data_IF_617721688751
#
_entry.id   IF_617721688751
#
_cell.length_a   1.000
_cell.length_b   1.000
_cell.length_c   1.000
_cell.angle_alpha   90.00
_cell.angle_beta   90.00
_cell.angle_gamma   90.00
#
_symmetry.space_group_name_H-M   'P 1'
#
loop_
_entity.id
_entity.type
_entity.pdbx_description
1 polymer ?
#
# COMPACT_ATOMS: atom_id res chain seq x y z
N UNK A 1 -16.91 -18.17 54.86
CA UNK A 1 -15.53 -17.92 54.97
C UNK A 1 -15.26 -16.02 56.18
N UNK A 2 -13.91 -15.79 56.50
CA UNK A 2 -13.90 -15.33 57.26
C UNK A 2 -14.16 -13.70 56.44
N UNK A 3 -15.39 -12.78 57.08
CA UNK A 3 -15.46 -11.10 56.47
C UNK A 3 -14.05 -10.32 55.44
N UNK A 4 -13.28 -10.58 56.54
CA UNK A 4 -12.04 -9.67 56.52
C UNK A 4 -11.45 -10.80 54.80
N UNK A 5 -11.65 -11.61 54.83
CA UNK A 5 -10.73 -12.47 53.72
C UNK A 5 -11.70 -12.29 52.53
N UNK A 6 -13.42 -11.18 52.40
CA UNK A 6 -14.30 -11.43 51.60
C UNK A 6 -14.06 -9.85 50.81
N UNK A 7 -14.04 -9.05 52.04
CA UNK A 7 -13.47 -7.40 51.74
C UNK A 7 -12.44 -7.42 50.90
N UNK A 8 -11.34 -8.12 50.85
CA UNK A 8 -10.32 -7.96 49.89
C UNK A 8 -10.59 -8.81 48.67
N UNK A 9 -11.64 -9.78 48.88
CA UNK A 9 -11.99 -10.36 47.42
C UNK A 9 -13.28 -9.98 46.63
N UNK A 10 -13.56 -8.61 46.69
CA UNK A 10 -15.06 -8.69 46.57
C UNK A 10 -15.01 -7.64 44.99
N UNK A 11 -13.94 -6.68 44.88
CA UNK A 11 -13.73 -6.31 43.58
C UNK A 11 -13.35 -7.12 42.39
N UNK A 12 -12.56 -8.42 43.08
CA UNK A 12 -12.17 -9.33 41.95
C UNK A 12 -13.51 -10.20 42.14
N UNK A 13 -14.48 -9.86 42.80
CA UNK A 13 -15.92 -11.19 42.58
C UNK A 13 -16.75 -10.20 41.62
N UNK A 14 -16.88 -8.39 41.87
CA UNK A 14 -17.77 -7.78 41.41
C UNK A 14 -17.68 -7.55 39.42
N UNK A 15 -16.20 -8.00 39.12
CA UNK A 15 -15.07 -8.14 37.67
C UNK A 15 -15.25 -9.44 37.33
N UNK A 16 -15.74 -10.36 38.21
CA UNK A 16 -16.16 -11.95 37.66
C UNK A 16 -14.54 -12.33 37.53
N UNK A 17 -13.58 -12.05 37.77
CA UNK A 17 -11.74 -12.82 37.63
C UNK A 17 -11.80 -13.66 38.62
N UNK A 18 -12.76 -13.99 39.42
CA UNK A 18 -12.75 -15.82 40.82
C UNK A 18 -12.95 -16.92 39.91
N UNK A 19 -12.68 -17.81 40.56
CA UNK A 19 -12.77 -18.99 39.91
C UNK A 19 -14.50 -19.47 40.85
N UNK A 20 -14.98 -20.48 39.42
CA UNK A 20 -16.07 -20.49 40.27
C UNK A 20 -16.61 -21.19 41.25
N UNK A 21 -15.95 -21.91 41.89
CA UNK A 21 -15.99 -22.57 43.59
C UNK A 21 -15.33 -21.40 44.26
N UNK A 22 -14.68 -20.00 44.19
CA UNK A 22 -14.65 -18.83 45.09
C UNK A 22 -15.83 -18.64 44.78
N UNK A 23 -16.49 -18.04 43.57
CA UNK A 23 -17.38 -17.50 43.62
C UNK A 23 -18.81 -17.74 44.68
N UNK A 24 -19.16 -19.20 44.45
CA UNK A 24 -19.98 -19.59 45.20
C UNK A 24 -20.39 -19.56 46.72
N UNK A 25 -18.93 -19.94 47.11
CA UNK A 25 -18.73 -19.53 48.27
C UNK A 25 -18.55 -18.26 49.28
N UNK A 26 -18.42 -16.78 48.21
CA UNK A 26 -18.73 -15.71 48.24
C UNK A 26 -20.20 -15.14 48.89
N UNK A 27 -20.81 -15.91 47.25
CA UNK A 27 -22.79 -15.88 47.14
C UNK A 27 -23.14 -16.61 48.28
N UNK A 28 -22.56 -17.81 48.91
CA UNK A 28 -23.28 -18.21 50.14
C UNK A 28 -22.59 -17.37 51.52
N UNK A 29 -21.46 -16.57 51.52
CA UNK A 29 -21.40 -15.38 52.64
C UNK A 29 -22.25 -14.60 52.14
N UNK A 30 -22.86 -14.01 50.95
CA UNK A 30 -23.27 -12.70 51.07
C UNK A 30 -24.63 -12.77 51.44
N UNK A 31 -25.28 -13.94 51.38
CA UNK A 31 -26.63 -14.63 51.71
C UNK A 31 -26.80 -14.29 53.26
N UNK A 32 -25.85 -14.82 53.82
CA UNK A 32 -25.67 -14.89 54.96
C UNK A 32 -25.14 -13.82 56.07
N UNK A 33 -24.60 -12.90 55.68
CA UNK A 33 -23.66 -11.85 56.43
C UNK A 33 -24.60 -10.68 55.57
N UNK A 34 -25.26 -9.99 56.45
CA UNK A 34 -25.71 -8.81 56.05
C UNK A 34 -24.46 -7.57 56.33
N UNK A 35 -23.65 -7.36 56.98
CA UNK A 35 -22.58 -6.62 57.09
C UNK A 35 -21.77 -6.66 55.35
N UNK A 36 -21.45 -7.72 55.46
CA UNK A 36 -20.71 -7.92 53.64
C UNK A 36 -21.43 -7.35 53.01
N UNK A 37 -23.32 -8.22 53.03
CA UNK A 37 -23.97 -7.49 51.99
C UNK A 37 -24.35 -6.00 51.55
N UNK A 38 -23.88 -5.32 52.85
CA UNK A 38 -24.43 -4.09 52.55
C UNK A 38 -22.97 -4.12 51.93
N UNK A 39 -21.75 -3.68 52.35
CA UNK A 39 -20.64 -3.59 51.66
C UNK A 39 -20.62 -3.58 50.14
N UNK A 40 -21.07 -4.68 49.73
CA UNK A 40 -21.58 -4.94 48.42
C UNK A 40 -21.78 -4.30 47.92
N UNK A 41 -23.24 -4.09 48.05
CA UNK A 41 -24.41 -2.96 47.78
C UNK A 41 -23.66 -1.60 47.69
N UNK A 42 -22.56 -1.01 49.04
CA UNK A 42 -22.05 0.40 48.69
C UNK A 42 -20.80 0.09 47.23
N UNK A 43 -20.08 -0.57 47.03
CA UNK A 43 -19.21 -1.00 46.38
C UNK A 43 -19.72 -1.07 44.84
N UNK A 44 -20.70 -1.56 45.05
CA UNK A 44 -21.47 -1.59 43.44
C UNK A 44 -21.94 -0.75 43.00
N UNK A 45 -23.03 -0.03 43.82
CA UNK A 45 -23.40 1.30 43.55
C UNK A 45 -22.38 2.68 43.45
N UNK A 46 -21.09 2.39 43.88
CA UNK A 46 -20.10 3.39 43.69
C UNK A 46 -19.63 3.19 42.01
N UNK A 47 -19.69 1.88 42.05
CA UNK A 47 -18.75 1.54 40.59
C UNK A 47 -19.74 2.18 40.07
N UNK A 48 -20.94 1.73 39.70
CA UNK A 48 -21.79 1.78 38.89
C UNK A 48 -22.17 3.10 38.26
N UNK A 49 -22.15 4.40 39.31
CA UNK A 49 -21.88 5.60 39.43
C UNK A 49 -20.05 5.95 38.44
N UNK A 50 -19.48 5.80 38.64
CA UNK A 50 -17.98 5.74 37.29
C UNK A 50 -18.54 4.93 36.04
N UNK A 51 -18.87 4.04 35.91
CA UNK A 51 -19.57 3.13 34.84
C UNK A 51 -20.60 4.59 33.88
N UNK A 52 -21.33 5.03 34.74
CA UNK A 52 -22.21 5.50 33.93
C UNK A 52 -21.80 7.21 33.69
N UNK A 53 -21.16 7.73 34.66
CA UNK A 53 -20.04 8.92 34.06
C UNK A 53 -19.02 8.50 32.68
N UNK A 54 -18.97 7.44 32.60
CA UNK A 54 -17.93 6.71 31.80
C UNK A 54 -18.63 7.39 30.30
N UNK A 55 -17.96 8.72 29.70
CA UNK A 55 -18.61 9.11 28.20
C UNK A 55 -17.63 8.66 27.71
N UNK A 56 -17.36 7.29 26.83
CA UNK A 56 -16.33 7.00 25.81
C UNK A 56 -16.37 7.91 24.88
N UNK A 57 -16.34 9.48 24.74
CA UNK A 57 -15.59 9.89 23.82
C UNK A 57 -14.85 9.37 22.92
N UNK A 58 -15.29 8.75 22.30
CA UNK A 58 -14.09 7.76 21.24
C UNK A 58 -13.66 8.82 20.01
N UNK A 59 -12.28 8.85 20.21
CA UNK A 59 -11.70 9.47 19.37
C UNK A 59 -11.78 8.89 17.93
N UNK A 60 -12.37 9.55 16.92
CA UNK A 60 -12.87 9.08 15.69
C UNK A 60 -11.76 8.53 14.75
N UNK A 61 -10.65 9.22 15.20
CA UNK A 61 -9.09 8.83 14.98
C UNK A 61 -8.10 7.42 15.33
N UNK A 62 -8.55 7.23 17.16
CA UNK A 62 -7.74 6.23 17.23
C UNK A 62 -7.65 4.57 17.02
N UNK A 63 -9.02 4.13 15.89
CA UNK A 63 -8.90 3.06 15.29
C UNK A 63 -7.69 2.71 14.43
N UNK A 64 -7.92 4.40 13.61
CA UNK A 64 -6.73 4.68 12.34
C UNK A 64 -5.46 4.53 12.91
N UNK A 65 -4.93 5.14 14.49
CA UNK A 65 -3.74 5.13 14.88
C UNK A 65 -3.82 4.25 15.09
N UNK A 66 -4.24 2.90 15.66
CA UNK A 66 -3.72 1.92 16.40
C UNK A 66 -3.36 1.36 15.20
N UNK A 67 -4.46 0.87 13.96
CA UNK A 67 -4.00 -0.04 12.86
C UNK A 67 -2.66 0.28 12.18
N UNK A 68 -2.51 1.68 11.74
CA UNK A 68 -1.52 1.89 11.28
C UNK A 68 -0.04 1.67 12.02
N UNK A 69 -0.46 1.99 13.47
CA UNK A 69 0.85 1.19 14.48
C UNK A 69 0.77 -0.52 14.01
N UNK A 70 0.24 -1.19 13.68
CA UNK A 70 0.17 -3.12 13.72
C UNK A 70 0.91 -2.60 12.50
N UNK A 71 0.22 -2.11 11.30
CA UNK A 71 0.82 -2.25 9.82
C UNK A 71 2.05 -2.10 10.01
N UNK A 72 2.58 -1.43 10.29
CA UNK A 72 4.33 -0.49 10.33
C UNK A 72 4.79 -1.65 11.54
N UNK A 73 4.15 -2.11 12.31
CA UNK A 73 4.86 -3.40 13.02
C UNK A 73 5.14 -4.20 11.98
N UNK A 74 4.02 -5.05 11.56
CA UNK A 74 4.13 -6.06 10.26
C UNK A 74 5.05 -6.27 9.11
N UNK A 75 4.27 -4.63 8.71
CA UNK A 75 5.59 -4.39 7.51
C UNK A 75 6.98 -4.39 7.48
N UNK A 76 7.47 -3.86 9.27
CA UNK A 76 9.08 -3.99 9.68
C UNK A 76 10.05 -5.07 9.61
N UNK A 77 8.80 -6.32 9.45
CA UNK A 77 9.41 -7.59 9.85
C UNK A 77 9.16 -7.96 8.59
N UNK A 78 8.48 -7.40 7.27
CA UNK A 78 7.96 -8.40 6.20
C UNK A 78 8.35 -7.97 4.77
N UNK A 79 9.68 -6.82 4.88
CA UNK A 79 9.47 -6.58 3.59
C UNK A 79 11.51 -6.90 3.57
N UNK A 80 11.62 -8.43 2.79
CA UNK A 80 12.46 -8.86 2.01
C UNK A 80 13.36 -7.69 1.08
N UNK A 81 14.30 -7.23 1.96
CA UNK A 81 14.92 -6.00 1.38
C UNK A 81 15.99 -6.45 -0.03
N UNK A 82 15.52 -8.21 -0.09
CA UNK A 82 16.30 -8.40 -1.22
C UNK A 82 15.53 -8.96 -2.35
N UNK A 83 14.23 -8.54 -2.16
CA UNK A 83 13.56 -8.85 -3.27
C UNK A 83 13.52 -7.27 -4.13
N UNK A 84 13.38 -6.32 -3.65
CA UNK A 84 13.87 -5.28 -4.61
C UNK A 84 15.43 -4.72 -5.19
N UNK A 85 15.97 -5.41 -4.75
CA UNK A 85 17.27 -5.75 -5.42
C UNK A 85 17.35 -6.35 -6.70
N UNK A 86 17.11 -7.67 -6.70
CA UNK A 86 16.61 -8.63 -8.01
C UNK A 86 15.93 -7.76 -8.68
N UNK A 87 14.50 -6.95 -8.85
CA UNK A 87 13.81 -6.65 -10.07
C UNK A 87 14.56 -5.46 -10.75
N UNK A 88 15.81 -4.62 -9.79
CA UNK A 88 16.07 -3.46 -10.22
C UNK A 88 17.32 -3.68 -11.78
N UNK A 89 18.04 -5.26 -11.20
CA UNK A 89 18.99 -6.09 -12.12
C UNK A 89 18.65 -6.25 -13.57
N UNK A 90 17.31 -6.87 -13.49
CA UNK A 90 16.37 -7.45 -14.99
C UNK A 90 15.66 -6.18 -15.38
N UNK A 91 15.59 -5.22 -14.78
CA UNK A 91 15.08 -3.92 -15.48
C UNK A 91 16.01 -3.63 -16.96
N UNK A 92 17.00 -3.47 -16.99
CA UNK A 92 17.87 -3.14 -18.33
C UNK A 92 17.66 -4.35 -19.22
N UNK A 93 16.97 -5.70 -19.16
CA UNK A 93 17.09 -6.99 -19.92
C UNK A 93 16.05 -6.44 -20.97
N UNK A 94 14.86 -6.52 -20.01
CA UNK A 94 13.77 -6.16 -20.75
C UNK A 94 13.25 -5.37 -21.71
N UNK A 95 14.20 -4.34 -21.59
CA UNK A 95 14.41 -2.99 -22.46
C UNK A 95 14.96 -3.58 -23.45
N UNK A 96 16.53 -4.28 -23.46
CA UNK A 96 16.95 -4.43 -24.63
C UNK A 96 16.19 -5.68 -25.16
N UNK A 97 15.63 -6.33 -24.75
CA UNK A 97 14.61 -7.30 -25.42
C UNK A 97 13.69 -7.10 -26.10
N UNK A 98 12.78 -6.02 -25.87
CA UNK A 98 11.73 -5.12 -26.38
C UNK A 98 12.37 -4.57 -27.44
N UNK A 99 13.78 -3.93 -27.61
CA UNK A 99 14.22 -2.70 -28.88
C UNK A 99 14.93 -4.21 -29.61
N UNK A 100 15.23 -5.38 -29.33
CA UNK A 100 16.06 -6.42 -30.53
C UNK A 100 14.88 -7.10 -31.10
N UNK A 101 13.53 -7.46 -30.03
CA UNK A 101 12.12 -7.68 -31.03
C UNK A 101 11.55 -6.48 -32.28
N UNK A 102 11.88 -5.49 -31.80
CA UNK A 102 11.31 -4.27 -32.93
C UNK A 102 12.30 -4.07 -33.75
N UNK A 103 13.34 -4.51 -34.34
CA UNK A 103 14.62 -4.41 -34.98
C UNK A 103 14.10 -6.06 -35.42
N UNK A 104 14.35 -7.15 -35.08
CA UNK A 104 13.65 -8.34 -35.53
C UNK A 104 12.36 -8.45 -36.50
N UNK A 105 11.20 -7.82 -35.87
CA UNK A 105 9.96 -7.67 -36.59
C UNK A 105 10.15 -6.50 -37.77
N UNK A 106 11.29 -5.25 -37.42
CA UNK A 106 11.32 -4.59 -38.71
C UNK A 106 11.62 -5.07 -40.08
N UNK A 107 12.98 -5.92 -39.66
CA UNK A 107 13.39 -6.67 -40.48
C UNK A 107 12.75 -7.69 -41.67
N UNK A 108 12.11 -8.35 -40.60
CA UNK A 108 11.06 -9.81 -40.85
C UNK A 108 10.45 -9.10 -41.98
N UNK A 109 9.56 -8.11 -41.44
CA UNK A 109 8.29 -6.98 -42.61
C UNK A 109 8.57 -6.40 -43.86
N UNK A 110 9.88 -5.91 -43.56
CA UNK A 110 11.01 -5.29 -44.80
C UNK A 110 11.31 -6.64 -46.27
N UNK A 111 11.44 -7.62 -45.45
CA UNK A 111 12.02 -9.02 -46.28
C UNK A 111 10.65 -9.74 -47.10
N UNK A 112 9.32 -9.41 -46.03
CA UNK A 112 8.31 -10.32 -46.29
C UNK A 112 7.88 -9.10 -48.08
N UNK A 113 7.96 -8.29 -48.02
CA UNK A 113 8.02 -7.26 -49.21
C UNK A 113 9.42 -7.23 -50.15
N UNK A 114 9.13 -8.44 -51.36
CA UNK A 114 9.74 -8.52 -52.13
C UNK A 114 9.37 -6.91 -52.89
N UNK A 115 10.41 -6.13 -52.69
CA UNK A 115 10.50 -5.47 -53.58
C UNK A 115 10.25 -5.28 -54.94
N UNK A 116 9.26 -5.39 -55.55
CA UNK A 116 8.93 -5.56 -57.32
C UNK A 116 10.27 -5.18 -58.33
N UNK A 117 10.84 -5.68 -58.97
CA UNK A 117 11.99 -5.13 -59.45
C UNK A 117 11.06 -4.81 -60.55
N UNK A 118 10.69 -4.35 -60.79
CA UNK A 118 10.29 -3.41 -61.87
C UNK A 118 11.61 -2.09 -61.80
N UNK A 119 12.39 -2.70 -63.19
CA UNK A 119 13.19 -1.55 -63.91
C UNK A 119 13.40 -0.32 -63.03
N UNK A 120 14.86 0.06 -62.65
CA UNK A 120 15.17 1.26 -62.02
C UNK A 120 15.12 2.02 -63.62
N UNK A 121 14.13 3.24 -63.51
CA UNK A 121 13.36 4.27 -63.85
C UNK A 121 12.22 4.98 -63.15
N UNK A 122 11.92 4.34 -62.11
CA UNK A 122 10.77 5.85 -61.68
C UNK A 122 11.44 6.12 -60.36
N UNK A 123 12.76 6.01 -60.22
CA UNK A 123 12.83 6.76 -58.91
C UNK A 123 13.81 8.13 -59.52
N UNK A 124 13.41 8.67 -60.45
CA UNK A 124 14.03 9.83 -60.78
C UNK A 124 12.92 10.83 -60.75
N UNK A 125 12.00 11.30 -60.32
CA UNK A 125 11.25 11.89 -59.97
C UNK A 125 10.99 12.85 -59.19
N UNK A 126 11.60 12.86 -58.12
CA UNK A 126 11.72 13.19 -56.58
C UNK A 126 13.15 14.16 -56.56
N UNK A 127 14.36 13.78 -57.01
CA UNK A 127 15.09 13.94 -56.78
C UNK A 127 15.72 15.51 -57.92
N UNK A 128 14.66 15.74 -58.71
CA UNK A 128 14.95 17.02 -59.48
C UNK A 128 14.54 18.20 -59.24
N UNK A 129 14.06 18.54 -57.70
CA UNK A 129 13.81 19.51 -57.39
C UNK A 129 14.88 20.34 -56.33
N UNK A 130 15.72 19.62 -56.15
CA UNK A 130 16.99 20.24 -55.49
C UNK A 130 18.50 19.76 -56.08
N UNK A 131 18.10 21.04 -57.57
CA UNK A 131 19.49 21.12 -57.97
C UNK A 131 19.33 22.84 -58.34
N UNK A 132 19.56 23.73 -57.38
CA UNK A 132 19.90 25.10 -57.30
C UNK A 132 21.22 25.18 -57.80
N UNK A 133 21.86 24.82 -58.21
CA UNK A 133 23.43 24.89 -58.77
C UNK A 133 23.11 24.74 -60.44
N UNK A 134 21.94 24.67 -61.08
CA UNK A 134 21.72 24.97 -62.57
C UNK A 134 20.64 25.96 -62.57
N UNK A 135 20.57 26.55 -61.53
CA UNK A 135 19.65 28.36 -62.12
C UNK A 135 20.52 29.59 -62.35
N UNK A 136 21.82 29.34 -61.77
CA UNK A 136 22.57 30.72 -61.97
C UNK A 136 23.09 31.21 -63.24
N UNK A 137 22.45 31.21 -64.08
CA UNK A 137 22.36 32.74 -65.16
C UNK A 137 23.05 34.02 -65.00
N UNK A 138 23.04 34.10 -63.48
CA UNK A 138 23.80 35.29 -63.04
C UNK A 138 24.78 35.87 -63.39
N UNK A 139 25.55 34.90 -63.53
CA UNK A 139 27.02 35.11 -63.62
C UNK A 139 27.33 35.29 -65.15
N UNK A 140 27.17 34.43 -65.84
CA UNK A 140 27.33 34.94 -67.37
C UNK A 140 26.69 36.42 -67.72
N UNK A 141 25.80 36.79 -67.07
CA UNK A 141 24.86 37.77 -67.72
C UNK A 141 25.63 39.30 -67.31
N UNK A 142 27.07 39.07 -66.04
CA UNK A 142 27.61 40.13 -65.62
C UNK A 142 28.61 40.05 -66.80
N UNK A 143 28.99 39.03 -66.94
CA UNK A 143 30.35 38.56 -67.66
C UNK A 143 30.50 39.41 -69.44
N UNK A 144 29.32 39.51 -69.91
CA UNK A 144 28.87 39.92 -71.73
C UNK A 144 28.49 40.69 -71.98
N UNK A 145 27.96 41.60 -70.55
CA UNK A 145 27.40 43.14 -71.03
C UNK A 145 28.52 43.96 -70.44
N UNK A 146 29.60 44.09 -71.77
CA UNK A 146 30.05 45.54 -72.05
C UNK A 146 29.28 46.99 -72.98
#
# INVERSE_FOLDING_TARGET
MKCKSIHKKLIFFIDGELSSNKNQKIEEHLSTCQECSKLYQELKSSLNVIEKEKNPKTNPYLYTRIKQRLDDINESSSKPIFAIQQIKLFQPALVSFIIGLGIFIGISIGNFYPLENNNIAESQSEQYYINDLQQEHVEYFLLNNE
#
